data_IF_624234853300
#
_entry.id   IF_624234853300
#
_cell.length_a   1.000
_cell.length_b   1.000
_cell.length_c   1.000
_cell.angle_alpha   90.00
_cell.angle_beta   90.00
_cell.angle_gamma   90.00
#
_symmetry.space_group_name_H-M   'P 1'
#
loop_
_entity.id
_entity.type
_entity.pdbx_description
1 polymer ?
#
# COMPACT_ATOMS: atom_id res chain seq x y z
N UNK A 1 19.10 -12.24 -18.35
CA UNK A 1 18.91 -13.21 -17.28
C UNK A 1 20.72 -13.72 -17.50
N UNK A 2 21.54 -13.32 -18.34
CA UNK A 2 22.72 -13.93 -18.42
C UNK A 2 24.15 -12.73 -17.23
N UNK A 3 23.81 -12.25 -16.59
CA UNK A 3 24.26 -11.22 -15.41
C UNK A 3 23.25 -11.93 -14.26
N UNK A 4 22.41 -12.07 -13.90
CA UNK A 4 21.58 -12.52 -12.99
C UNK A 4 22.53 -14.08 -12.91
N UNK A 5 22.54 -14.67 -13.58
CA UNK A 5 22.85 -15.69 -13.53
C UNK A 5 24.45 -16.38 -12.47
N UNK A 6 25.29 -15.48 -13.15
CA UNK A 6 26.57 -15.17 -12.50
C UNK A 6 26.56 -15.27 -11.41
N UNK A 7 25.41 -14.04 -10.78
CA UNK A 7 25.61 -13.49 -9.91
C UNK A 7 24.96 -13.93 -8.71
N UNK A 8 24.03 -15.43 -9.44
CA UNK A 8 23.10 -16.36 -8.47
C UNK A 8 24.19 -16.36 -7.02
N UNK A 9 25.18 -16.80 -7.42
CA UNK A 9 26.08 -17.94 -6.62
C UNK A 9 26.86 -17.06 -6.15
N UNK A 10 26.53 -15.93 -5.69
CA UNK A 10 27.27 -14.77 -4.72
C UNK A 10 26.07 -15.12 -3.42
N UNK A 11 24.46 -15.01 -4.11
CA UNK A 11 23.94 -15.21 -2.85
C UNK A 11 23.88 -16.22 -2.02
N UNK A 12 24.72 -17.23 -2.46
CA UNK A 12 24.77 -18.47 -1.66
C UNK A 12 26.10 -18.54 -1.42
N UNK A 13 26.76 -17.35 -1.23
CA UNK A 13 28.38 -17.36 -0.20
C UNK A 13 27.45 -17.50 1.27
N UNK A 14 28.64 -18.38 1.94
CA UNK A 14 28.19 -18.24 3.20
C UNK A 14 28.71 -16.76 4.16
N UNK A 15 27.95 -16.52 4.74
CA UNK A 15 28.41 -15.10 5.54
C UNK A 15 28.18 -13.65 4.65
N UNK A 16 27.74 -13.49 3.97
CA UNK A 16 27.23 -12.42 2.86
C UNK A 16 25.86 -12.09 4.01
N UNK A 17 25.01 -12.38 3.77
CA UNK A 17 23.68 -12.46 3.99
C UNK A 17 23.40 -12.33 5.68
N UNK A 18 23.89 -11.48 6.38
CA UNK A 18 23.55 -11.59 8.04
C UNK A 18 22.73 -10.97 8.77
N UNK A 19 21.94 -9.60 8.11
CA UNK A 19 21.15 -9.03 8.62
C UNK A 19 19.86 -8.85 7.95
N UNK A 20 19.22 -8.37 9.38
CA UNK A 20 17.27 -8.63 8.73
C UNK A 20 16.90 -7.17 8.90
N UNK A 21 16.39 -6.44 8.14
CA UNK A 21 16.01 -5.11 8.19
C UNK A 21 14.96 -5.13 7.82
N UNK A 22 13.55 -5.71 8.59
CA UNK A 22 12.23 -6.05 8.09
C UNK A 22 11.44 -4.95 7.76
N UNK A 23 11.59 -4.23 8.58
CA UNK A 23 10.59 -2.70 8.74
C UNK A 23 11.13 -1.77 7.33
N UNK A 24 11.94 -1.65 6.89
CA UNK A 24 12.93 -0.88 5.91
C UNK A 24 12.74 -1.60 4.73
N UNK A 25 12.72 -3.01 4.25
CA UNK A 25 12.43 -3.55 3.79
C UNK A 25 10.66 -3.92 3.03
N UNK A 26 10.15 -3.88 4.44
CA UNK A 26 8.68 -3.78 3.68
C UNK A 26 7.92 -2.68 3.32
N UNK A 27 8.65 -1.53 3.44
CA UNK A 27 8.75 0.14 3.36
C UNK A 27 9.22 0.29 2.12
N UNK A 28 9.94 -0.61 1.47
CA UNK A 28 10.96 -0.33 0.24
C UNK A 28 9.89 -1.32 -0.58
N UNK A 29 9.49 -2.23 -0.60
CA UNK A 29 8.78 -3.20 -1.33
C UNK A 29 7.16 -2.62 -1.26
N UNK A 30 6.66 -1.99 -0.37
CA UNK A 30 5.59 -1.70 -0.48
C UNK A 30 5.03 -0.41 -1.51
N UNK A 31 6.29 0.34 -1.37
CA UNK A 31 6.46 1.90 -1.99
C UNK A 31 6.72 1.08 -3.51
N UNK A 32 7.06 0.16 -3.89
CA UNK A 32 7.36 -0.11 -5.46
C UNK A 32 5.82 -0.97 -5.47
N UNK A 33 5.35 -1.08 -5.13
CA UNK A 33 3.90 -1.62 -5.22
C UNK A 33 2.97 -0.39 -5.48
N UNK A 34 3.29 0.18 -4.36
CA UNK A 34 1.86 1.91 -4.54
C UNK A 34 2.37 2.37 -6.24
N UNK A 35 3.70 2.56 -6.85
CA UNK A 35 3.82 2.48 -8.32
C UNK A 35 2.94 2.21 -9.09
N UNK A 36 2.98 0.75 -8.67
CA UNK A 36 2.27 0.14 -9.75
C UNK A 36 0.44 0.47 -10.68
N UNK A 37 0.11 0.22 -11.50
CA UNK A 37 -1.22 0.45 -11.87
C UNK A 37 -2.14 -0.54 -11.38
N UNK A 38 -1.90 -1.89 -10.96
CA UNK A 38 -3.04 -2.55 -10.99
C UNK A 38 -3.73 -2.19 -9.58
N UNK A 39 -4.93 -2.38 -9.98
CA UNK A 39 -6.25 -2.31 -8.98
C UNK A 39 -5.55 -2.90 -7.79
N UNK A 40 -5.90 -4.43 -7.67
CA UNK A 40 -5.00 -5.04 -6.69
C UNK A 40 -3.63 -5.32 -6.48
N UNK A 41 -3.35 -5.18 -5.17
CA UNK A 41 -2.01 -4.90 -4.44
C UNK A 41 -1.72 -5.83 -3.57
N UNK A 42 -0.92 -6.88 -3.76
CA UNK A 42 -0.87 -7.46 -2.75
C UNK A 42 1.35 -7.83 -2.21
N UNK A 43 1.22 -7.37 -1.20
CA UNK A 43 2.80 -7.81 -0.40
C UNK A 43 2.40 -9.66 0.09
N UNK A 44 3.49 -10.08 -0.52
CA UNK A 44 3.38 -11.36 0.51
C UNK A 44 5.00 -11.24 1.38
N UNK A 45 5.32 -11.38 2.69
CA UNK A 45 5.94 -11.83 3.33
C UNK A 45 6.49 -12.78 3.74
N UNK A 46 7.66 -13.54 3.26
CA UNK A 46 8.35 -14.81 4.52
C UNK A 46 8.82 -14.55 5.18
N UNK A 47 8.88 -14.79 6.01
CA UNK A 47 9.89 -14.44 7.72
C UNK A 47 10.31 -15.70 8.27
N UNK A 48 11.66 -16.09 8.39
CA UNK A 48 12.27 -16.95 9.36
C UNK A 48 12.41 -16.76 10.53
N UNK A 49 12.09 -15.86 10.82
CA UNK A 49 12.97 -14.79 12.11
C UNK A 49 12.43 -13.70 12.76
N UNK A 50 13.21 -12.75 13.43
CA UNK A 50 13.01 -11.92 14.09
C UNK A 50 13.77 -10.76 12.98
N UNK A 51 13.59 -9.34 13.14
CA UNK A 51 14.37 -8.73 12.59
C UNK A 51 15.52 -8.70 13.50
N UNK A 52 16.45 -8.42 12.65
CA UNK A 52 18.12 -8.24 13.41
C UNK A 52 19.26 -7.56 12.90
N UNK A 53 19.79 -6.59 13.36
CA UNK A 53 20.86 -5.76 12.77
C UNK A 53 21.99 -5.25 13.93
N UNK A 54 22.98 -6.08 13.61
CA UNK A 54 23.95 -5.51 14.89
C UNK A 54 24.34 -4.31 14.56
N UNK A 55 24.91 -3.39 13.62
CA UNK A 55 25.06 -2.29 13.61
C UNK A 55 23.71 -1.46 14.13
N UNK A 56 22.77 -1.99 13.84
CA UNK A 56 21.40 -1.02 14.05
C UNK A 56 20.91 -1.40 15.69
N UNK A 57 21.30 -2.39 16.44
CA UNK A 57 21.05 -2.57 17.87
C UNK A 57 21.97 -2.05 18.71
N UNK A 58 23.28 -1.91 18.40
CA UNK A 58 24.58 -1.33 18.94
C UNK A 58 24.41 0.35 19.38
N UNK A 59 23.74 0.60 18.55
CA UNK A 59 23.36 2.04 18.28
C UNK A 59 21.78 2.43 19.13
N UNK A 60 21.51 1.79 19.00
CA UNK A 60 19.72 1.69 19.60
C UNK A 60 19.05 0.79 20.07
N UNK A 61 17.54 0.92 21.09
CA UNK A 61 17.65 0.04 21.59
C UNK A 61 17.10 -0.87 21.59
N UNK A 62 17.07 -2.51 22.22
CA UNK A 62 17.14 -3.81 21.52
C UNK A 62 15.78 -4.22 20.84
N UNK A 63 14.54 -3.30 21.38
CA UNK A 63 13.44 -3.38 20.77
C UNK A 63 13.04 -2.49 19.18
N UNK A 64 13.80 -2.05 18.88
CA UNK A 64 13.84 -0.76 18.13
C UNK A 64 14.03 -1.13 16.66
N UNK A 65 14.15 -2.81 16.23
CA UNK A 65 14.00 -3.10 14.70
C UNK A 65 12.23 -3.68 14.75
N UNK A 66 11.72 -3.97 15.54
CA UNK A 66 10.75 -4.75 16.36
C UNK A 66 9.77 -4.12 16.53
N UNK A 67 9.79 -2.71 16.81
CA UNK A 67 9.13 -1.54 17.24
C UNK A 67 8.74 -1.24 15.85
N UNK A 68 9.75 -1.05 14.85
CA UNK A 68 9.78 0.13 13.30
C UNK A 68 8.88 -0.90 12.42
N UNK A 69 8.87 -2.44 12.09
CA UNK A 69 8.69 -3.47 11.75
C UNK A 69 6.98 -3.36 12.33
N UNK A 70 6.59 -3.06 13.41
CA UNK A 70 5.27 -3.11 13.61
C UNK A 70 4.76 -1.65 13.17
N UNK A 71 5.42 -0.59 13.53
CA UNK A 71 5.05 1.04 13.05
C UNK A 71 5.01 0.44 10.90
N UNK A 72 5.45 -0.19 10.56
CA UNK A 72 5.13 -0.38 8.99
C UNK A 72 4.47 -1.05 8.95
N UNK A 73 3.86 -2.80 9.61
CA UNK A 73 2.63 -3.27 9.43
C UNK A 73 1.73 -2.72 9.54
N UNK A 74 1.36 -2.24 10.53
CA UNK A 74 0.17 -0.89 10.88
C UNK A 74 -0.33 0.33 9.64
N UNK A 75 0.97 0.57 9.48
CA UNK A 75 1.22 1.69 8.19
C UNK A 75 0.22 0.85 7.04
N UNK A 76 0.67 -0.29 6.50
CA UNK A 76 0.32 -0.72 5.35
C UNK A 76 -1.43 -1.46 5.83
N UNK A 77 -1.27 -1.88 6.69
CA UNK A 77 -2.99 -2.79 6.81
C UNK A 77 -3.84 -1.19 7.31
N UNK A 78 -3.49 -0.46 8.18
CA UNK A 78 -4.36 0.18 8.46
C UNK A 78 -4.61 1.24 7.46
N UNK A 79 -3.53 1.99 6.42
CA UNK A 79 -3.60 2.81 5.36
C UNK A 79 -3.71 3.12 3.88
N UNK A 80 -2.74 1.63 3.62
CA UNK A 80 -2.78 1.01 2.38
C UNK A 80 -3.83 0.60 1.65
N UNK A 81 -3.96 0.87 0.12
CA UNK A 81 -4.92 -0.43 -1.05
C UNK A 81 -3.96 -1.46 -0.79
N UNK A 82 -2.65 -1.37 -0.34
CA UNK A 82 -1.56 -2.64 -0.73
C UNK A 82 -2.41 -4.11 0.52
N UNK A 83 -2.73 -4.99 0.09
CA UNK A 83 -2.91 -6.18 1.24
C UNK A 83 -1.81 -6.56 1.37
N UNK A 84 -1.65 -6.96 3.08
CA UNK A 84 -0.46 -7.43 3.32
C UNK A 84 -0.46 -8.87 3.79
N UNK A 85 0.08 -9.69 3.74
CA UNK A 85 -0.08 -11.10 4.05
C UNK A 85 1.43 -11.67 4.67
N UNK A 86 1.33 -12.74 5.44
CA UNK A 86 3.22 -12.94 5.34
C UNK A 86 2.82 -14.31 6.32
N UNK A 87 3.60 -14.98 5.42
CA UNK A 87 4.14 -16.44 5.91
C UNK A 87 5.37 -16.90 6.77
N UNK A 88 5.32 -17.34 8.25
CA UNK A 88 6.56 -17.83 8.94
C UNK A 88 6.75 -18.83 8.98
N UNK A 89 8.15 -19.21 8.69
CA UNK A 89 9.09 -20.41 8.69
C UNK A 89 9.31 -20.94 9.89
N UNK A 90 8.98 -21.78 11.02
CA UNK A 90 9.79 -22.10 12.48
C UNK A 90 9.81 -20.93 13.07
N UNK A 91 8.86 -19.97 12.67
CA UNK A 91 8.65 -18.36 13.46
C UNK A 91 7.59 -17.77 13.54
N UNK A 92 6.55 -17.68 14.38
CA UNK A 92 5.46 -17.00 14.63
C UNK A 92 5.38 -15.77 14.52
N UNK A 93 4.61 -15.44 13.13
CA UNK A 93 4.46 -13.87 12.40
C UNK A 93 3.05 -13.48 12.48
N UNK A 94 2.51 -14.59 13.51
CA UNK A 94 0.30 -14.36 13.56
C UNK A 94 0.71 -13.25 14.60
N UNK A 95 1.93 -12.65 15.18
CA UNK A 95 1.46 -11.71 16.22
C UNK A 95 1.95 -10.62 15.86
N UNK A 96 2.45 -10.58 14.61
CA UNK A 96 2.51 -8.82 13.88
C UNK A 96 2.00 -8.94 12.93
N UNK A 97 1.14 -9.67 12.22
CA UNK A 97 0.70 -9.14 10.99
C UNK A 97 -1.02 -10.03 11.38
N UNK A 98 -2.37 -8.98 10.48
CA UNK A 98 -3.50 -9.86 10.62
C UNK A 98 -3.80 -10.72 10.04
N UNK A 99 -3.18 -10.70 8.75
CA UNK A 99 -3.33 -12.34 7.67
C UNK A 99 -1.75 -12.84 7.68
N UNK A 100 -1.74 -14.16 8.47
CA UNK A 100 -0.70 -14.56 8.67
C UNK A 100 -0.80 -16.38 8.65
N UNK A 101 -0.16 -16.99 7.97
CA UNK A 101 0.54 -18.34 8.87
C UNK A 101 1.97 -19.08 9.28
N UNK A 102 1.74 -19.48 9.49
CA UNK A 102 2.92 -20.21 10.62
C UNK A 102 2.99 -21.57 10.04
N UNK A 103 4.21 -21.99 9.18
CA UNK A 103 4.55 -23.28 9.02
C UNK A 103 5.69 -23.70 9.66
N UNK A 104 5.67 -25.15 10.24
CA UNK A 104 7.09 -25.79 10.66
C UNK A 104 8.26 -25.77 9.61
N UNK A 105 7.90 -26.31 8.48
CA UNK A 105 9.12 -26.47 7.26
C UNK A 105 9.29 -25.64 6.31
N UNK A 106 10.06 -26.07 6.03
CA UNK A 106 10.34 -24.86 4.33
C UNK A 106 9.88 -25.35 3.66
N UNK A 107 9.94 -26.73 3.17
CA UNK A 107 9.26 -28.05 3.03
C UNK A 107 7.43 -27.57 2.52
N UNK A 108 6.96 -26.84 3.20
CA UNK A 108 5.24 -27.06 3.22
C UNK A 108 5.25 -25.20 2.81
N UNK A 109 6.15 -24.61 2.15
CA UNK A 109 6.34 -23.05 2.01
C UNK A 109 5.44 -23.46 0.84
N UNK A 110 5.37 -23.98 -0.18
CA UNK A 110 4.52 -24.05 -1.90
C UNK A 110 3.04 -24.26 -1.60
N UNK A 111 3.15 -25.42 -0.69
CA UNK A 111 1.69 -25.58 -0.66
C UNK A 111 0.94 -24.14 0.34
N UNK A 112 1.59 -23.92 1.45
CA UNK A 112 0.79 -23.06 2.40
C UNK A 112 1.16 -21.35 1.64
N UNK A 113 1.52 -20.92 0.70
CA UNK A 113 1.71 -19.84 -0.36
C UNK A 113 0.51 -20.17 -1.51
N UNK A 114 -0.01 -21.77 -2.16
CA UNK A 114 -0.43 -21.95 -2.71
C UNK A 114 -1.92 -21.43 -2.48
N UNK A 115 -2.39 -22.30 -1.36
CA UNK A 115 -3.51 -21.87 -0.22
C UNK A 115 -3.70 -20.47 0.26
N UNK A 116 -2.64 -19.71 -0.10
CA UNK A 116 -3.19 -18.39 0.86
C UNK A 116 -3.42 -17.36 -0.66
N UNK A 117 -2.97 -17.51 -1.20
CA UNK A 117 -3.26 -17.26 -2.71
C UNK A 117 -4.03 -17.51 -3.66
N UNK A 118 -4.81 -18.88 -3.09
CA UNK A 118 -5.91 -19.35 -3.24
C UNK A 118 -7.35 -18.62 -2.77
N UNK A 119 -7.23 -18.72 -1.33
CA UNK A 119 -7.99 -17.67 -0.18
C UNK A 119 -8.55 -16.82 -0.55
N UNK A 120 -6.88 -15.70 -0.93
CA UNK A 120 -7.36 -14.37 -1.47
C UNK A 120 -7.45 -14.19 -2.95
N UNK A 121 -7.89 -15.09 -3.85
CA UNK A 121 -8.46 -14.58 -5.64
C UNK A 121 -10.13 -15.21 -5.18
N UNK A 122 -10.62 -16.12 -4.19
CA UNK A 122 -12.21 -16.38 -3.92
C UNK A 122 -12.35 -15.33 -3.00
N UNK A 123 -11.81 -14.85 -2.17
CA UNK A 123 -11.93 -13.45 -1.47
C UNK A 123 -12.29 -11.90 -2.37
N UNK A 124 -13.39 -10.97 -2.49
CA UNK A 124 -13.68 -10.15 -2.95
C UNK A 124 -12.68 -8.68 -2.26
N UNK A 125 -11.82 -8.46 -4.03
CA UNK A 125 -10.70 -7.36 -3.09
C UNK A 125 -11.66 -6.04 -2.30
N UNK A 126 -11.25 -5.42 -1.41
CA UNK A 126 -11.16 -5.05 -0.46
C UNK A 126 -12.01 -3.70 -1.16
N UNK A 127 -12.89 -3.34 -0.45
CA UNK A 127 -13.55 -1.90 -1.55
C UNK A 127 -12.46 -0.60 -1.38
N UNK A 128 -12.27 -0.20 -2.75
CA UNK A 128 -10.85 0.40 -2.66
C UNK A 128 -10.91 1.51 -1.88
N UNK A 129 -10.02 2.08 -0.56
CA UNK A 129 -9.91 2.93 0.16
C UNK A 129 -9.71 4.23 -0.52
N UNK A 130 -10.51 5.01 -1.77
CA UNK A 130 -9.59 6.13 -2.34
C UNK A 130 -10.53 6.35 -2.98
N UNK A 131 -11.82 5.76 -3.78
CA UNK A 131 -12.82 6.57 -4.34
C UNK A 131 -13.31 7.39 -3.47
N UNK A 132 -12.71 8.35 -3.79
CA UNK A 132 -13.78 9.95 -3.12
C UNK A 132 -14.91 9.74 -4.52
N UNK A 133 -15.93 9.54 -3.83
CA UNK A 133 -16.86 9.78 -4.92
C UNK A 133 -16.80 11.27 -5.15
N UNK A 134 -16.92 11.50 -6.71
CA UNK A 134 -16.76 13.10 -7.16
C UNK A 134 -17.91 13.63 -6.38
N UNK A 135 -17.95 14.43 -5.54
CA UNK A 135 -18.55 15.58 -4.82
C UNK A 135 -19.21 16.65 -6.07
N UNK A 136 -20.50 15.88 -6.39
CA UNK A 136 -21.32 16.73 -7.25
C UNK A 136 -20.72 18.34 -6.30
N UNK A 137 -20.19 19.12 -7.15
CA UNK A 137 -20.31 20.29 -7.14
C UNK A 137 -21.06 20.86 -6.63
N UNK A 138 -21.68 22.14 -5.94
CA UNK A 138 -23.40 22.72 -5.54
C UNK A 138 -23.64 22.82 -6.83
N UNK A 139 -25.04 22.63 -7.32
CA UNK A 139 -25.63 22.51 -8.58
C UNK A 139 -25.51 24.38 -9.07
N UNK A 140 -24.96 24.30 -9.94
CA UNK A 140 -24.56 26.01 -10.59
C UNK A 140 -25.95 26.32 -10.81
N UNK A 141 -26.60 27.08 -9.40
CA UNK A 141 -28.13 27.63 -9.87
C UNK A 141 -28.01 28.25 -11.31
N UNK A 142 -29.13 27.69 -11.92
CA UNK A 142 -29.62 28.29 -13.40
C UNK A 142 -29.78 29.85 -13.28
N UNK A 143 -29.18 30.59 -14.22
CA UNK A 143 -29.79 31.93 -13.91
C UNK A 143 -31.64 32.08 -14.55
N UNK A 144 -32.59 32.81 -13.53
CA UNK A 144 -33.95 32.90 -13.93
C UNK A 144 -33.96 33.38 -15.27
N UNK A 145 -34.62 32.89 -16.02
CA UNK A 145 -34.75 33.71 -17.48
C UNK A 145 -34.98 34.93 -17.26
N UNK A 146 -34.62 36.08 -18.11
CA UNK A 146 -34.74 37.26 -18.16
C UNK A 146 -36.22 37.47 -18.61
N UNK A 147 -37.09 38.66 -18.16
CA UNK A 147 -38.27 38.87 -18.42
C UNK A 147 -38.08 39.61 -19.73
N UNK A 148 -39.27 39.72 -20.83
CA UNK A 148 -39.42 40.83 -21.40
C UNK A 148 -38.77 42.21 -20.93
N UNK A 149 -37.62 42.85 -21.88
CA UNK A 149 -37.04 44.57 -21.91
C UNK A 149 -38.36 45.20 -22.02
N UNK A 150 -38.92 46.27 -21.02
CA UNK A 150 -39.60 47.17 -21.48
C UNK A 150 -39.17 48.05 -22.77
N UNK A 151 -39.38 48.72 -24.03
CA UNK A 151 -39.28 49.45 -24.31
C UNK A 151 -39.31 50.95 -23.87
N UNK A 152 -37.81 51.52 -24.00
CA UNK A 152 -38.16 52.70 -23.64
C UNK A 152 -38.53 53.86 -24.70
N UNK A 153 -39.67 54.64 -23.75
CA UNK A 153 -40.04 56.05 -24.24
C UNK A 153 -39.18 56.76 -24.40
N UNK A 154 -38.39 57.46 -25.50
CA UNK A 154 -38.25 58.56 -25.73
C UNK A 154 -39.57 59.49 -25.84
N UNK A 155 -39.16 60.49 -24.68
CA UNK A 155 -39.91 61.73 -24.90
C UNK A 155 -38.89 62.79 -25.80
N UNK A 156 -38.69 63.41 -26.85
CA UNK A 156 -38.15 64.12 -27.40
C UNK A 156 -38.68 65.80 -26.57
N UNK A 157 -37.81 66.58 -26.14
CA UNK A 157 -38.08 67.78 -26.27
C UNK A 157 -37.88 68.45 -27.66
N UNK A 158 -38.70 69.53 -27.78
CA UNK A 158 -38.23 70.36 -28.49
C UNK A 158 -37.35 71.49 -28.97
N UNK A 159 -36.88 72.04 -29.71
CA UNK A 159 -35.59 73.85 -29.23
C UNK A 159 -37.17 74.43 -29.06
N UNK A 160 -36.44 75.43 -28.36
CA UNK A 160 -36.86 77.21 -28.57
C UNK A 160 -36.30 77.62 -28.92
N UNK A 161 -36.47 78.65 -30.05
CA UNK A 161 -35.95 79.88 -30.67
C UNK A 161 -34.72 80.34 -30.19
#
# INVERSE_FOLDING_TARGET
WRRAKKNLGLMMREGLLKENIDGEALLWAHDRLLARPEQRRILMVISDGAPVDDSTLSANTGNYLEKHLRDAIELIEGRSPVELIAIGIGHDVTRYYKRAVTIVDAEQLGGAMTEKLAELFDEAPPPGRGEKKPQRGPTAMRPAPSGPERPLRFTGTRPVS
#
